data_IF_888215272702
#
_entry.id   IF_888215272702
#
_cell.length_a   1.000
_cell.length_b   1.000
_cell.length_c   1.000
_cell.angle_alpha   90.00
_cell.angle_beta   90.00
_cell.angle_gamma   90.00
#
_symmetry.space_group_name_H-M   'P 1'
#
loop_
_entity.id
_entity.type
_entity.pdbx_description
1 polymer ?
#
# COMPACT_ATOMS: atom_id res chain seq x y z
N UNK A 1 35.63 -1.78 1.64
CA UNK A 1 34.34 -1.80 1.77
C UNK A 1 33.30 -2.31 1.75
N UNK A 2 32.80 -3.51 1.86
CA UNK A 2 31.38 -3.35 1.22
C UNK A 2 30.41 -2.87 1.83
N UNK A 3 29.51 -1.80 1.06
CA UNK A 3 28.94 -1.33 1.61
C UNK A 3 27.16 -1.79 1.54
N UNK A 4 27.34 -2.22 3.01
CA UNK A 4 25.95 -2.40 3.55
C UNK A 4 24.85 -2.13 2.51
N UNK A 5 23.83 -2.98 1.58
CA UNK A 5 22.96 -2.57 0.90
C UNK A 5 21.87 -2.30 2.23
N UNK A 6 21.05 -0.84 1.76
CA UNK A 6 19.89 -1.03 2.67
C UNK A 6 18.88 -2.18 3.12
N UNK A 7 18.61 -2.52 4.01
CA UNK A 7 17.63 -3.84 4.14
C UNK A 7 16.45 -2.63 3.57
N UNK A 8 15.44 -3.35 3.65
CA UNK A 8 14.29 -2.91 3.03
C UNK A 8 13.48 -3.43 1.79
N UNK A 9 12.75 -2.30 1.44
CA UNK A 9 11.78 -2.37 -0.17
C UNK A 9 12.53 -0.98 -0.53
N UNK A 10 13.51 -0.27 -1.07
CA UNK A 10 14.02 0.61 -1.75
C UNK A 10 13.76 0.89 -3.07
N UNK A 11 13.73 2.33 -3.00
CA UNK A 11 13.55 2.93 -4.85
C UNK A 11 14.65 4.50 -4.56
N UNK A 12 15.67 4.10 -5.55
CA UNK A 12 16.77 4.52 -5.62
C UNK A 12 16.92 5.65 -7.16
N UNK A 13 16.62 6.95 -6.81
CA UNK A 13 16.50 7.88 -8.14
C UNK A 13 15.91 7.77 -9.07
N UNK A 14 14.38 7.37 -8.74
CA UNK A 14 13.40 6.42 -9.87
C UNK A 14 12.71 7.98 -10.52
N UNK A 15 12.72 7.72 -11.41
CA UNK A 15 12.28 8.67 -12.41
C UNK A 15 11.12 7.55 -13.62
N UNK A 16 9.71 8.55 -13.36
CA UNK A 16 9.00 7.59 -14.29
C UNK A 16 8.50 8.85 -15.45
N UNK A 17 8.68 8.60 -16.62
CA UNK A 17 8.01 9.61 -17.80
C UNK A 17 7.22 8.37 -18.17
N UNK A 18 5.88 9.64 -18.75
CA UNK A 18 4.75 8.74 -20.05
C UNK A 18 4.51 9.74 -20.95
N UNK A 19 4.42 9.23 -21.87
CA UNK A 19 4.54 9.40 -23.66
C UNK A 19 3.20 9.80 -23.90
N UNK A 20 2.69 11.10 -23.86
CA UNK A 20 1.44 10.47 -24.71
C UNK A 20 1.23 11.88 -25.44
N UNK A 21 0.59 11.79 -26.70
CA UNK A 21 0.38 12.25 -28.05
C UNK A 21 1.62 13.31 -28.02
N UNK A 22 3.31 12.84 -27.92
CA UNK A 22 4.67 13.93 -28.16
C UNK A 22 5.11 14.97 -27.22
N UNK A 23 4.02 14.66 -26.40
CA UNK A 23 4.04 15.39 -24.96
C UNK A 23 4.61 14.20 -23.80
N UNK A 24 6.18 15.16 -23.34
CA UNK A 24 6.37 13.94 -22.28
C UNK A 24 6.15 14.20 -21.10
N UNK A 25 5.19 13.55 -20.04
CA UNK A 25 5.34 13.81 -18.68
C UNK A 25 5.95 13.21 -17.27
N UNK A 26 6.61 14.29 -16.64
CA UNK A 26 7.69 12.83 -15.24
C UNK A 26 6.69 13.12 -14.40
N UNK A 27 6.14 11.47 -14.15
CA UNK A 27 5.28 11.42 -13.17
C UNK A 27 5.94 11.13 -11.77
N UNK A 28 7.20 11.08 -11.84
CA UNK A 28 8.32 11.13 -10.63
C UNK A 28 9.68 11.43 -11.27
N UNK A 29 10.35 12.40 -10.10
CA UNK A 29 11.65 12.96 -10.37
C UNK A 29 12.80 12.64 -9.54
N UNK A 30 13.42 11.58 -10.08
CA UNK A 30 14.52 10.94 -9.06
C UNK A 30 14.29 10.74 -7.91
N UNK A 31 12.97 10.07 -7.68
CA UNK A 31 12.73 9.97 -6.35
C UNK A 31 13.90 8.08 -5.22
N UNK A 32 14.15 9.27 -4.11
CA UNK A 32 14.88 8.26 -3.50
C UNK A 32 14.15 7.96 -1.95
N UNK A 33 13.24 6.65 -2.09
CA UNK A 33 12.92 6.08 -0.85
C UNK A 33 12.79 4.75 -0.56
N UNK A 34 12.67 4.81 0.76
CA UNK A 34 12.88 3.54 1.72
C UNK A 34 11.54 3.05 2.82
N UNK A 35 11.24 2.39 2.10
CA UNK A 35 10.59 1.45 3.58
C UNK A 35 11.37 0.41 4.26
N UNK A 36 11.87 1.01 5.79
CA UNK A 36 12.97 -0.71 6.48
C UNK A 36 11.93 -2.07 6.62
N UNK A 37 12.39 -2.66 7.30
CA UNK A 37 11.55 -4.27 7.41
C UNK A 37 10.50 -3.95 8.20
N UNK A 38 10.83 -2.95 9.31
CA UNK A 38 9.88 -2.58 10.62
C UNK A 38 9.00 -1.48 10.23
N UNK A 39 9.44 -0.33 9.31
CA UNK A 39 9.36 0.78 9.27
C UNK A 39 7.46 0.81 8.85
N UNK A 40 6.88 2.29 9.35
CA UNK A 40 5.22 2.48 8.85
C UNK A 40 5.54 3.64 8.53
N UNK A 41 5.65 4.13 7.72
CA UNK A 41 5.43 5.17 6.96
C UNK A 41 4.26 5.30 5.95
N UNK A 42 3.96 6.84 6.00
CA UNK A 42 3.14 7.14 5.00
C UNK A 42 3.50 7.92 3.93
N UNK A 43 3.37 7.84 2.71
CA UNK A 43 3.46 9.07 1.76
C UNK A 43 1.81 9.96 1.42
N UNK A 44 1.81 10.97 1.49
CA UNK A 44 0.90 11.96 1.70
C UNK A 44 1.24 13.22 0.61
N UNK A 45 0.38 13.77 -0.07
CA UNK A 45 0.64 14.69 -0.84
C UNK A 45 -1.04 14.86 -1.81
N UNK A 46 -0.95 16.05 -2.87
CA UNK A 46 -2.25 15.98 -3.07
C UNK A 46 -2.65 15.09 -4.99
N UNK A 47 -3.55 15.06 -5.13
CA UNK A 47 -3.91 14.36 -6.15
C UNK A 47 -2.93 14.58 -7.62
N UNK A 48 -2.63 13.79 -8.06
CA UNK A 48 -1.14 14.21 -9.34
C UNK A 48 -0.29 14.13 -9.15
N UNK A 49 0.07 14.12 -7.30
CA UNK A 49 1.92 14.33 -6.98
C UNK A 49 2.59 12.94 -7.28
N UNK A 50 2.10 12.31 -7.85
CA UNK A 50 2.96 11.00 -8.06
C UNK A 50 2.97 9.34 -7.14
N UNK A 51 1.95 9.72 -6.42
CA UNK A 51 2.10 8.82 -5.27
C UNK A 51 1.85 7.59 -5.64
N UNK A 52 0.78 7.62 -6.95
CA UNK A 52 -0.04 6.05 -6.70
C UNK A 52 1.23 5.28 -8.04
N UNK A 53 1.89 6.44 -8.75
CA UNK A 53 3.25 6.05 -9.57
C UNK A 53 3.77 5.57 -8.82
N UNK A 54 4.75 5.90 -7.66
CA UNK A 54 5.84 5.65 -6.68
C UNK A 54 5.10 4.60 -5.96
N UNK A 55 3.66 3.78 -5.65
CA UNK A 55 3.30 2.87 -5.40
C UNK A 55 3.50 1.60 -6.35
N UNK A 56 2.97 1.70 -8.05
CA UNK A 56 3.28 1.12 -9.06
C UNK A 56 4.19 0.90 -9.09
N UNK A 57 5.40 0.97 -9.03
CA UNK A 57 6.90 1.50 -9.44
C UNK A 57 7.54 0.05 -8.16
N UNK A 58 7.20 0.57 -6.83
CA UNK A 58 7.15 -0.07 -5.54
C UNK A 58 6.96 -1.58 -5.81
N UNK A 59 5.69 -2.30 -6.25
CA UNK A 59 4.92 -2.94 -6.42
C UNK A 59 5.52 -3.76 -7.78
N UNK A 60 6.36 -3.24 -8.56
CA UNK A 60 7.32 -3.74 -9.82
C UNK A 60 5.97 -4.45 -10.57
N UNK A 61 4.90 -3.56 -10.82
CA UNK A 61 3.92 -3.37 -12.11
C UNK A 61 4.29 -2.79 -13.28
N UNK A 62 4.63 -1.61 -12.76
CA UNK A 62 5.46 -0.58 -13.97
C UNK A 62 6.51 -1.00 -13.69
N UNK A 63 7.60 -0.70 -15.15
CA UNK A 63 9.04 -0.43 -15.15
C UNK A 63 9.24 0.68 -15.27
N UNK A 64 10.88 1.41 -13.85
CA UNK A 64 10.60 3.14 -13.82
C UNK A 64 11.76 2.92 -15.47
N UNK A 65 11.69 4.10 -15.30
CA UNK A 65 12.21 4.95 -16.63
C UNK A 65 13.53 5.29 -16.18
N UNK A 66 13.92 5.76 -15.20
CA UNK A 66 15.41 5.45 -14.90
C UNK A 66 15.69 5.49 -12.95
N UNK A 67 16.48 4.64 -12.70
CA UNK A 67 16.55 4.55 -11.04
C UNK A 67 16.57 3.28 -10.95
N UNK A 68 16.33 2.53 -9.69
CA UNK A 68 16.08 1.26 -9.48
C UNK A 68 15.56 0.91 -8.50
N UNK A 69 14.76 -0.35 -8.51
CA UNK A 69 14.09 -1.05 -6.90
C UNK A 69 14.21 -1.99 -6.42
N UNK A 70 14.91 -2.21 -5.50
CA UNK A 70 15.39 -3.19 -4.64
C UNK A 70 14.41 -3.39 -3.25
N UNK A 71 14.48 -5.39 -3.08
CA UNK A 71 13.98 -5.41 -1.95
C UNK A 71 15.39 -6.33 -1.09
N UNK A 72 16.11 -6.11 0.13
CA UNK A 72 16.48 -6.17 0.97
C UNK A 72 17.78 -6.71 -0.15
N UNK A 73 18.23 -5.61 -0.81
CA UNK A 73 19.41 -5.59 -1.38
C UNK A 73 19.28 -6.41 -3.00
N UNK A 74 18.56 -7.35 -3.07
CA UNK A 74 17.78 -7.69 -4.63
C UNK A 74 17.12 -7.23 -5.32
N UNK A 75 17.90 -6.64 -6.42
CA UNK A 75 16.87 -5.83 -7.24
C UNK A 75 15.70 -6.29 -7.87
N UNK A 76 14.66 -5.43 -8.17
CA UNK A 76 13.37 -5.71 -8.22
C UNK A 76 13.04 -4.97 -9.61
N UNK A 77 12.70 -6.16 -10.29
CA UNK A 77 11.66 -5.47 -11.80
C UNK A 77 10.85 -6.79 -11.95
N UNK A 78 9.82 -5.79 -12.96
CA UNK A 78 8.54 -6.48 -13.24
C UNK A 78 8.53 -7.79 -14.29
N UNK A 79 8.35 -8.66 -14.08
CA UNK A 79 8.17 -9.86 -14.91
C UNK A 79 6.69 -11.03 -14.92
N UNK A 80 6.93 -12.45 -14.87
CA UNK A 80 6.22 -13.26 -14.81
C UNK A 80 5.80 -13.48 -13.45
N UNK A 81 4.54 -14.11 -13.71
CA UNK A 81 3.89 -14.47 -12.66
C UNK A 81 4.62 -15.67 -11.74
N UNK A 82 5.63 -16.48 -12.51
CA UNK A 82 6.76 -17.41 -11.59
C UNK A 82 7.98 -16.61 -11.10
N UNK A 83 8.64 -15.34 -12.26
CA UNK A 83 9.53 -15.16 -11.67
C UNK A 83 9.56 -14.22 -10.37
N UNK A 84 7.92 -13.65 -10.55
CA UNK A 84 7.80 -12.47 -9.47
C UNK A 84 7.31 -13.43 -8.02
N UNK A 85 7.00 -14.46 -7.86
CA UNK A 85 6.74 -15.02 -6.67
C UNK A 85 7.02 -14.79 -5.35
N UNK A 86 8.52 -14.45 -5.66
CA UNK A 86 9.30 -14.63 -4.18
C UNK A 86 8.99 -13.17 -4.11
N UNK A 87 8.93 -12.25 -4.64
CA UNK A 87 8.86 -10.79 -4.26
C UNK A 87 7.20 -10.89 -3.23
N UNK A 88 6.40 -11.46 -4.44
CA UNK A 88 4.95 -11.05 -4.00
C UNK A 88 4.34 -11.77 -2.65
N UNK A 89 5.39 -12.83 -2.61
CA UNK A 89 4.93 -13.59 -1.23
C UNK A 89 4.96 -12.81 -0.01
N UNK A 90 6.49 -11.85 -0.07
CA UNK A 90 7.07 -10.76 0.80
C UNK A 90 6.16 -9.51 0.49
N UNK A 91 5.73 -9.04 -0.24
CA UNK A 91 4.98 -7.77 -0.30
C UNK A 91 3.68 -7.85 -1.19
N UNK A 92 2.74 -7.51 -0.20
CA UNK A 92 1.42 -7.25 -0.42
C UNK A 92 0.70 -6.12 -1.07
N UNK A 93 -0.23 -5.95 -1.53
CA UNK A 93 -0.84 -4.63 -1.84
C UNK A 93 -2.23 -4.64 -1.57
N UNK A 94 -3.15 -3.25 -0.98
CA UNK A 94 -4.45 -3.30 -1.02
C UNK A 94 -4.53 -2.13 -1.92
N UNK A 95 -5.54 -2.55 -2.71
CA UNK A 95 -5.85 -1.05 -3.85
C UNK A 95 -7.06 -0.19 -3.38
N UNK A 96 -6.71 1.07 -3.76
CA UNK A 96 -8.00 1.79 -3.28
C UNK A 96 -9.40 1.79 -3.86
N UNK A 97 -8.99 0.96 -4.90
CA UNK A 97 -10.59 0.60 -5.75
C UNK A 97 -10.29 -0.99 -5.59
N UNK A 98 -10.81 -1.60 -4.70
CA UNK A 98 -11.08 -3.21 -4.43
C UNK A 98 -11.96 -3.70 -5.75
N UNK A 99 -12.86 -3.18 -6.32
CA UNK A 99 -13.53 -3.85 -7.29
C UNK A 99 -12.77 -4.08 -8.57
N UNK A 100 -12.01 -3.33 -8.94
CA UNK A 100 -11.52 -3.32 -10.10
C UNK A 100 -10.45 -5.02 -9.85
N UNK A 101 -10.01 -5.08 -8.88
CA UNK A 101 -8.97 -6.20 -8.27
C UNK A 101 -9.67 -7.59 -7.61
N UNK A 102 -10.84 -7.80 -7.83
CA UNK A 102 -11.82 -8.96 -7.00
C UNK A 102 -12.62 -9.06 -8.35
N UNK A 103 -12.14 -11.08 -8.35
CA UNK A 103 -13.11 -11.10 -9.45
C UNK A 103 -14.71 -11.79 -9.29
N UNK A 104 -15.30 -10.81 -10.05
CA UNK A 104 -17.12 -10.85 -9.18
C UNK A 104 -17.43 -12.10 -9.70
N UNK A 105 -17.00 -13.54 -9.95
CA UNK A 105 -17.33 -15.01 -10.54
C UNK A 105 -16.91 -16.10 -9.02
N UNK A 106 -15.92 -15.36 -8.45
CA UNK A 106 -15.33 -16.28 -7.26
C UNK A 106 -16.31 -15.75 -5.95
N UNK A 107 -16.47 -16.49 -4.89
CA UNK A 107 -16.61 -16.93 -3.77
C UNK A 107 -15.57 -15.60 -2.97
N UNK A 108 -16.01 -14.35 -1.98
CA UNK A 108 -15.16 -14.38 -0.64
C UNK A 108 -14.29 -15.28 -0.23
N UNK A 109 -14.29 -16.43 0.18
CA UNK A 109 -13.44 -17.22 0.66
C UNK A 109 -12.43 -17.52 -0.60
N UNK A 110 -12.95 -18.03 -1.56
CA UNK A 110 -12.08 -18.08 -2.89
C UNK A 110 -11.32 -17.06 -3.22
N UNK A 111 -11.47 -15.47 -3.36
CA UNK A 111 -10.78 -14.44 -3.22
C UNK A 111 -9.64 -14.55 -2.58
N UNK A 112 -9.64 -14.93 -1.27
CA UNK A 112 -8.81 -14.61 -0.34
C UNK A 112 -7.94 -15.72 -0.02
N UNK A 113 -8.06 -16.83 -0.56
CA UNK A 113 -7.59 -18.58 -0.61
C UNK A 113 -6.66 -18.54 -1.75
N UNK A 114 -7.30 -18.01 -2.36
CA UNK A 114 -6.59 -17.73 -3.65
C UNK A 114 -4.92 -17.52 -3.82
N UNK A 115 -4.41 -16.58 -2.98
CA UNK A 115 -3.23 -16.09 -3.40
C UNK A 115 -2.39 -16.90 -2.71
N UNK A 116 -2.87 -17.19 -1.50
CA UNK A 116 -2.27 -18.24 -0.35
C UNK A 116 -1.87 -19.83 -1.49
N UNK A 117 -2.74 -20.50 -2.58
CA UNK A 117 -1.98 -21.42 -3.05
C UNK A 117 -1.11 -20.50 -4.42
N UNK A 118 -1.31 -19.93 -4.89
CA UNK A 118 -0.72 -19.23 -5.96
C UNK A 118 0.80 -18.79 -5.58
N UNK A 119 0.64 -18.00 -4.21
CA UNK A 119 2.20 -18.07 -4.16
C UNK A 119 3.00 -19.30 -3.18
N UNK A 120 1.96 -20.56 -2.97
CA UNK A 120 2.61 -21.47 -2.42
C UNK A 120 2.86 -21.28 -0.92
N UNK A 121 2.12 -20.84 -0.56
CA UNK A 121 2.46 -20.43 1.35
C UNK A 121 1.70 -21.53 1.72
N UNK A 122 2.52 -21.90 2.54
CA UNK A 122 1.76 -23.41 3.40
C UNK A 122 1.00 -23.39 4.19
N UNK A 123 -0.30 -24.21 4.86
CA UNK A 123 -1.07 -24.47 5.96
C UNK A 123 -1.93 -24.41 5.26
N UNK A 124 -2.90 -24.62 6.36
CA UNK A 124 -4.69 -24.72 6.11
C UNK A 124 -5.20 -23.13 5.59
N UNK A 125 -5.46 -22.81 3.75
CA UNK A 125 -5.56 -21.69 3.46
C UNK A 125 -7.25 -21.40 3.80
N UNK A 126 -7.90 -22.31 3.57
CA UNK A 126 -8.93 -22.11 4.26
C UNK A 126 -9.29 -21.24 5.72
N UNK A 127 -8.81 -22.06 6.35
CA UNK A 127 -8.57 -21.57 8.01
C UNK A 127 -7.70 -20.21 8.11
N UNK A 128 -6.62 -20.13 7.56
CA UNK A 128 -6.52 -18.60 6.94
C UNK A 128 -7.16 -17.33 6.49
N UNK A 129 -7.29 -17.80 5.55
CA UNK A 129 -8.79 -16.66 4.95
C UNK A 129 -9.86 -16.89 5.72
N UNK A 130 -10.73 -17.48 5.99
CA UNK A 130 -11.68 -17.27 7.14
C UNK A 130 -11.40 -16.47 8.22
N UNK A 131 -9.88 -16.65 9.06
CA UNK A 131 -9.35 -15.56 10.27
C UNK A 131 -9.08 -14.43 9.65
N UNK A 132 -8.64 -14.20 8.64
CA UNK A 132 -8.33 -12.98 7.90
C UNK A 132 -9.96 -12.42 8.00
N UNK A 133 -10.40 -13.13 7.36
CA UNK A 133 -12.17 -12.70 6.81
C UNK A 133 -12.57 -11.84 7.94
N UNK A 134 -13.25 -12.55 9.19
CA UNK A 134 -13.22 -12.14 10.63
C UNK A 134 -12.41 -11.46 11.21
N UNK A 135 -11.07 -11.11 10.68
CA UNK A 135 -10.84 -9.88 11.80
C UNK A 135 -11.26 -8.34 10.73
N UNK A 136 -11.66 -8.57 9.66
CA UNK A 136 -12.05 -7.49 9.24
C UNK A 136 -13.41 -7.59 9.21
N UNK A 137 -14.61 -8.07 10.08
CA UNK A 137 -15.79 -8.09 10.28
C UNK A 137 -16.46 -8.80 9.63
N UNK A 138 -16.49 -9.27 8.42
CA UNK A 138 -16.74 -10.56 7.74
C UNK A 138 -16.98 -11.85 8.33
N UNK A 139 -17.92 -12.09 8.67
CA UNK A 139 -17.87 -13.28 9.42
C UNK A 139 -18.27 -14.59 8.47
N UNK A 140 -18.76 -15.77 8.69
CA UNK A 140 -19.52 -17.16 7.94
C UNK A 140 -20.26 -16.43 6.88
N UNK A 141 -21.38 -15.64 7.35
CA UNK A 141 -22.60 -15.52 6.12
C UNK A 141 -21.94 -14.96 5.13
N UNK A 142 -20.71 -14.74 4.97
CA UNK A 142 -19.74 -13.66 3.44
C UNK A 142 -18.95 -14.48 2.67
N UNK A 143 -18.77 -16.11 3.44
CA UNK A 143 -17.78 -16.79 2.68
C UNK A 143 -18.38 -17.54 1.34
N UNK A 144 -19.50 -17.64 1.15
CA UNK A 144 -20.02 -18.12 -0.16
C UNK A 144 -20.58 -16.97 -0.94
N UNK A 145 -20.57 -15.99 -0.52
CA UNK A 145 -20.83 -14.71 -1.40
C UNK A 145 -19.98 -14.30 -2.44
N UNK A 146 -20.74 -14.05 -3.53
CA UNK A 146 -19.74 -13.34 -4.69
C UNK A 146 -18.90 -12.20 -4.44
N UNK A 147 -17.95 -11.43 -4.54
CA UNK A 147 -17.62 -9.91 -4.52
C UNK A 147 -19.05 -8.84 -5.39
N UNK A 148 -19.38 -9.74 -5.71
CA UNK A 148 -20.57 -8.93 -6.88
C UNK A 148 -21.76 -8.24 -6.04
N UNK A 149 -21.80 -9.22 -5.13
CA UNK A 149 -22.90 -9.15 -4.45
C UNK A 149 -22.99 -8.19 -3.32
N UNK A 150 -21.81 -7.92 -2.55
CA UNK A 150 -20.77 -6.55 -1.97
C UNK A 150 -20.92 -5.76 -1.94
N UNK A 151 -21.35 -4.56 -0.86
CA UNK A 151 -20.89 -3.24 -1.04
C UNK A 151 -19.60 -2.97 -0.90
N UNK A 152 -19.22 -1.66 -1.16
CA UNK A 152 -17.94 -1.11 -1.63
C UNK A 152 -17.28 -1.29 -0.51
N UNK A 153 -17.87 -1.11 0.91
CA UNK A 153 -17.27 -1.22 2.04
C UNK A 153 -16.85 -2.48 2.50
N UNK A 154 -17.70 -3.52 1.94
CA UNK A 154 -17.37 -5.23 2.24
C UNK A 154 -16.12 -5.23 1.18
N UNK A 155 -16.11 -4.94 -0.03
CA UNK A 155 -15.20 -5.45 -1.34
C UNK A 155 -13.40 -4.81 -0.80
N UNK A 156 -13.94 -3.31 0.06
CA UNK A 156 -12.23 -3.00 0.05
C UNK A 156 -11.98 -4.16 1.68
N UNK A 157 -12.45 -4.35 2.41
CA UNK A 157 -12.72 -5.16 3.73
C UNK A 157 -12.39 -7.04 2.67
N UNK A 158 -12.53 -7.37 1.81
CA UNK A 158 -11.95 -8.69 1.57
C UNK A 158 -10.77 -8.45 1.08
N UNK A 159 -10.49 -6.91 0.53
CA UNK A 159 -9.32 -7.00 -0.22
C UNK A 159 -8.00 -6.81 0.33
N UNK A 160 -8.04 -5.98 2.11
CA UNK A 160 -7.77 -6.10 3.15
C UNK A 160 -7.21 -7.57 3.35
N UNK A 161 -8.34 -8.24 3.62
CA UNK A 161 -8.54 -9.66 3.99
C UNK A 161 -7.43 -10.66 3.37
N UNK A 162 -7.43 -10.14 2.20
CA UNK A 162 -6.60 -10.96 1.11
C UNK A 162 -5.10 -11.08 1.16
N UNK A 163 -5.20 -9.43 1.37
CA UNK A 163 -3.93 -9.27 1.45
C UNK A 163 -2.75 -9.54 3.08
N UNK A 164 -3.72 -9.08 3.94
CA UNK A 164 -3.13 -9.96 5.30
C UNK A 164 -2.91 -11.56 5.36
N UNK A 165 -4.03 -12.37 4.62
CA UNK A 165 -3.88 -13.66 4.93
C UNK A 165 -3.03 -14.19 4.24
N UNK A 166 -1.69 -13.45 3.23
CA UNK A 166 -0.69 -14.04 3.34
C UNK A 166 0.34 -13.49 4.15
N UNK A 167 0.61 -12.98 5.16
CA UNK A 167 1.24 -12.49 6.00
C UNK A 167 2.49 -11.97 5.78
N UNK A 168 2.51 -11.11 5.01
CA UNK A 168 3.61 -10.15 3.78
C UNK A 168 4.67 -9.46 5.29
N UNK A 169 5.73 -9.53 4.37
CA UNK A 169 6.85 -8.68 5.44
C UNK A 169 6.52 -6.89 4.94
N UNK A 170 5.88 -6.92 3.86
CA UNK A 170 6.01 -5.58 3.61
C UNK A 170 4.22 -5.38 2.99
N UNK A 171 3.60 -4.85 3.40
CA UNK A 171 2.51 -4.43 3.18
C UNK A 171 2.16 -2.74 2.29
N UNK A 172 1.88 -2.98 1.34
CA UNK A 172 1.56 -1.42 0.53
C UNK A 172 0.21 -1.39 0.59
N UNK A 173 -0.68 -0.12 1.01
CA UNK A 173 -1.78 0.46 1.30
C UNK A 173 -1.73 1.64 0.47
N UNK A 174 -3.05 1.52 -0.74
CA UNK A 174 -3.38 2.95 -1.50
C UNK A 174 -4.90 3.17 -0.86
N UNK A 175 -4.92 4.18 -0.01
CA UNK A 175 -6.42 4.29 0.75
C UNK A 175 -7.05 3.50 1.13
N UNK A 176 -6.50 2.74 2.42
CA UNK A 176 -6.86 1.58 2.68
C UNK A 176 -8.39 1.59 3.75
N UNK A 177 -8.73 2.96 4.23
CA UNK A 177 -9.87 3.20 4.86
C UNK A 177 -10.61 3.71 4.44
N UNK A 178 -10.65 4.09 3.14
CA UNK A 178 -11.87 5.38 2.56
C UNK A 178 -13.25 4.84 2.26
N UNK A 179 -14.04 5.58 2.48
CA UNK A 179 -15.28 4.97 2.19
C UNK A 179 -16.00 4.09 3.33
N UNK A 180 -15.03 3.80 4.24
CA UNK A 180 -15.44 3.03 5.59
C UNK A 180 -16.18 3.76 6.66
N UNK A 181 -17.43 3.30 7.05
CA UNK A 181 -18.13 3.99 8.01
C UNK A 181 -17.17 4.29 9.43
N UNK A 182 -17.27 4.59 10.28
CA UNK A 182 -16.36 4.93 11.72
C UNK A 182 -15.81 3.70 12.35
N UNK A 183 -16.93 3.15 12.36
CA UNK A 183 -16.74 1.47 13.26
C UNK A 183 -15.66 0.61 12.56
N UNK A 184 -16.20 0.47 11.42
CA UNK A 184 -15.44 -0.12 10.25
C UNK A 184 -14.24 0.15 10.26
N UNK A 185 -14.05 1.45 9.85
CA UNK A 185 -13.04 1.89 10.13
C UNK A 185 -11.87 1.67 10.93
N UNK A 186 -12.18 1.93 12.52
CA UNK A 186 -11.90 1.74 13.55
C UNK A 186 -10.75 0.08 13.36
N UNK A 187 -12.01 -0.95 13.54
CA UNK A 187 -11.41 -2.25 13.02
C UNK A 187 -10.72 -2.23 12.47
N UNK A 188 -11.01 -1.84 11.13
CA UNK A 188 -9.33 -2.07 9.92
C UNK A 188 -8.24 -1.72 10.21
N UNK A 189 -8.27 -0.18 10.71
CA UNK A 189 -7.11 0.52 11.08
C UNK A 189 -6.52 -0.47 12.56
N UNK A 190 -7.19 -0.94 13.38
CA UNK A 190 -7.17 -1.98 14.20
C UNK A 190 -5.90 -2.95 13.83
N UNK A 191 -6.74 -3.68 12.45
CA UNK A 191 -6.23 -4.38 11.96
C UNK A 191 -4.98 -4.34 11.77
N UNK A 192 -4.48 -3.41 10.81
CA UNK A 192 -3.45 -2.31 10.14
C UNK A 192 -2.15 -2.06 11.24
N UNK A 193 -2.85 -2.21 12.50
CA UNK A 193 -2.03 -1.68 13.61
C UNK A 193 -1.80 -3.09 14.24
N UNK A 194 -1.88 -4.33 14.51
CA UNK A 194 -1.72 -5.24 14.51
C UNK A 194 -1.00 -5.91 13.52
N UNK A 195 -0.64 -5.79 12.53
CA UNK A 195 0.12 -6.65 11.43
C UNK A 195 1.87 -5.96 12.15
N UNK A 196 2.83 -7.89 11.86
CA UNK A 196 4.19 -7.56 11.59
C UNK A 196 4.50 -7.19 10.69
N UNK A 197 5.72 -6.48 10.68
CA UNK A 197 6.50 -6.03 9.59
C UNK A 197 6.50 -4.74 8.95
N UNK A 198 6.55 -4.23 7.88
CA UNK A 198 6.47 -3.12 7.55
C UNK A 198 5.20 -2.57 6.65
N UNK A 199 4.85 -1.42 6.71
CA UNK A 199 3.31 -1.08 6.53
C UNK A 199 3.62 0.37 5.67
N UNK A 200 3.16 0.79 4.21
CA UNK A 200 3.91 1.38 3.41
C UNK A 200 2.14 1.80 3.73
N UNK A 201 1.58 3.29 3.12
CA UNK A 201 -0.04 3.86 3.23
C UNK A 201 0.41 5.10 2.28
N UNK A 202 -0.21 4.99 1.33
CA UNK A 202 -0.74 6.54 0.31
C UNK A 202 -2.01 6.64 0.71
N UNK A 203 -2.15 8.00 1.03
CA UNK A 203 -3.53 8.81 2.16
C UNK A 203 -3.07 10.24 2.46
N UNK A 204 -4.57 10.76 1.66
CA UNK A 204 -5.24 11.86 2.28
C UNK A 204 -5.50 12.07 3.70
N UNK A 205 -5.66 10.88 4.35
CA UNK A 205 -6.36 10.48 5.62
C UNK A 205 -5.25 11.13 6.53
N UNK A 206 -4.90 12.07 7.44
CA UNK A 206 -3.69 12.48 8.56
C UNK A 206 -4.22 11.38 9.46
N UNK A 207 -5.40 11.37 10.36
CA UNK A 207 -6.18 10.64 11.02
C UNK A 207 -5.29 9.50 10.59
N UNK A 208 -5.31 8.85 9.89
CA UNK A 208 -5.08 7.31 9.52
C UNK A 208 -3.67 7.17 9.97
N UNK A 209 -3.24 8.14 9.07
CA UNK A 209 -1.43 7.94 8.93
C UNK A 209 -1.07 8.78 10.46
N UNK A 210 -1.37 9.11 11.21
CA UNK A 210 -1.07 9.09 12.55
C UNK A 210 -1.31 8.17 13.42
N UNK A 211 -2.19 7.45 13.36
CA UNK A 211 -2.59 6.34 14.44
C UNK A 211 -1.58 4.77 13.43
N UNK A 212 -1.35 4.61 12.73
CA UNK A 212 -0.61 3.83 11.52
C UNK A 212 0.74 3.86 11.61
N UNK A 213 1.14 5.02 11.39
CA UNK A 213 2.41 5.32 11.04
C UNK A 213 3.54 6.12 12.07
N UNK A 214 4.50 5.98 11.78
CA UNK A 214 5.71 6.83 12.89
C UNK A 214 6.25 7.87 11.77
N UNK A 215 6.74 7.59 10.58
CA UNK A 215 7.11 8.63 9.59
C UNK A 215 6.17 9.19 7.93
N UNK A 216 6.34 10.03 7.66
CA UNK A 216 5.81 10.50 6.41
C UNK A 216 6.79 10.95 5.50
N UNK A 217 6.27 11.30 4.26
CA UNK A 217 6.69 11.52 3.57
C UNK A 217 5.91 12.75 2.44
N UNK A 218 5.98 13.73 2.30
CA UNK A 218 5.10 14.51 1.60
C UNK A 218 5.32 14.59 0.20
N UNK A 219 4.84 14.44 -0.56
CA UNK A 219 5.05 14.55 -2.58
C UNK A 219 4.12 15.14 -2.57
N UNK A 220 4.85 16.04 -3.85
CA UNK A 220 4.57 17.58 -4.61
C UNK A 220 5.29 17.11 -5.85
N UNK A 221 4.53 17.37 -7.25
CA UNK A 221 5.14 17.14 -8.93
C UNK A 221 5.89 16.25 -9.02
N UNK A 222 5.96 14.73 -8.15
CA UNK A 222 6.71 13.71 -8.59
C UNK A 222 8.06 13.76 -7.45
N UNK A 223 8.02 14.64 -6.95
CA UNK A 223 9.06 14.72 -5.93
C UNK A 223 8.50 14.59 -4.42
N UNK A 224 9.74 14.33 -3.15
CA UNK A 224 9.76 14.40 -2.18
C UNK A 224 10.27 15.55 -1.44
N UNK A 225 9.22 16.35 -0.95
CA UNK A 225 9.25 17.46 -0.60
C UNK A 225 10.00 17.82 1.07
N UNK A 226 9.37 17.07 1.44
CA UNK A 226 9.74 16.92 2.93
C UNK A 226 9.67 15.38 3.19
N UNK A 227 10.42 15.02 4.39
CA UNK A 227 10.10 14.04 5.30
C UNK A 227 10.42 14.09 6.52
N UNK A 228 9.89 13.31 7.56
CA UNK A 228 10.09 13.38 8.81
C UNK A 228 9.20 12.25 9.78
N UNK A 229 9.40 12.50 11.26
CA UNK A 229 7.94 11.52 11.79
C UNK A 229 7.14 12.11 11.87
N UNK A 230 5.42 11.29 11.69
CA UNK A 230 4.60 12.21 11.74
C UNK A 230 4.23 13.29 12.35
N UNK A 231 4.68 13.33 13.65
CA UNK A 231 4.81 14.26 14.57
C UNK A 231 5.15 15.65 14.14
N UNK A 232 6.04 15.31 13.76
CA UNK A 232 7.13 16.62 13.34
C UNK A 232 6.77 17.07 12.09
N UNK A 233 5.99 16.64 11.38
CA UNK A 233 5.32 17.22 10.04
C UNK A 233 4.67 17.44 10.05
N UNK A 234 3.48 16.97 10.88
CA UNK A 234 2.18 17.60 11.13
C UNK A 234 2.09 18.65 12.21
N UNK A 235 2.67 18.82 12.83
CA UNK A 235 2.82 20.22 13.91
C UNK A 235 4.07 21.50 13.69
N UNK A 236 5.01 21.22 13.01
CA UNK A 236 5.81 22.09 12.45
C UNK A 236 6.56 21.91 10.67
N UNK A 237 6.13 21.98 9.90
CA UNK A 237 5.64 21.86 8.46
C UNK A 237 6.54 22.72 8.31
N UNK A 238 7.80 22.43 7.78
CA UNK A 238 8.46 23.04 7.03
C UNK A 238 8.75 23.90 5.73
N UNK A 239 7.88 22.90 4.39
CA UNK A 239 7.78 23.17 3.46
C UNK A 239 6.36 23.65 3.20
N UNK A 240 6.15 24.65 2.16
CA UNK A 240 5.14 25.16 1.54
C UNK A 240 4.14 24.55 1.53
N UNK A 241 4.01 23.85 0.47
CA UNK A 241 3.23 22.24 0.28
C UNK A 241 2.39 21.34 1.51
N UNK A 242 3.68 21.35 2.10
CA UNK A 242 3.18 20.25 3.31
C UNK A 242 2.00 21.32 4.37
N UNK A 243 2.58 22.57 4.17
CA UNK A 243 1.17 23.29 5.21
C UNK A 243 0.09 23.37 4.45
N UNK A 244 -0.17 23.57 3.19
CA UNK A 244 -1.39 23.34 2.58
C UNK A 244 -1.61 22.64 2.77
N UNK A 245 -0.96 21.49 2.86
CA UNK A 245 -1.96 20.22 2.61
C UNK A 245 -2.58 19.93 4.18
N UNK A 246 -1.74 20.54 5.36
CA UNK A 246 -2.51 20.23 6.69
C UNK A 246 -3.61 21.14 6.84
N UNK A 247 -3.30 22.59 6.40
CA UNK A 247 -4.47 23.44 6.25
C UNK A 247 -5.97 23.35 5.68
N UNK A 248 -5.97 22.36 4.41
CA UNK A 248 -6.57 21.90 3.95
C UNK A 248 -7.65 20.78 4.50
N UNK A 249 -6.80 20.05 5.66
CA UNK A 249 -8.01 18.86 6.52
C UNK A 249 -8.69 19.80 7.52
N UNK A 250 -10.22 19.57 7.48
CA UNK A 250 -11.25 20.24 8.50
C UNK A 250 -10.44 19.54 9.32
N UNK A 251 -10.29 21.04 10.46
CA UNK A 251 -9.91 21.00 12.05
C UNK A 251 -11.65 20.37 12.33
N UNK A 252 -11.47 19.12 12.51
CA UNK A 252 -12.49 18.63 14.07
C UNK A 252 -12.67 19.78 15.06
N UNK A 253 -13.45 20.63 15.52
CA UNK A 253 -13.91 21.48 16.67
C UNK A 253 -14.40 20.35 17.51
#
# INVERSE_FOLDING_TARGET
MSLEQPAGLVATALTRQYDRHGTSHTALDAVTFAVPPTGRIAVVGESGSGKTTLLRLLLAVDAPSGGKISLDGRVVRPGSAGSMRWFRRRVQYIPQDPATSLDPRHSVLDLVATPLRLLGIEGDHRARATGALSAVGLDAHFLARRSAELSGGQQQRVAIARAVACAPHYLLADEPVSGLDPDLREQVLSVLAGLPGALLIVSHDLSAVARLCSDVSVMHEGRIVESGSVRDVLTRPQHEHTRDLIDAVPRLT
#
